data_IF_237944622583
#
_entry.id   IF_237944622583
#
_cell.length_a   1.000
_cell.length_b   1.000
_cell.length_c   1.000
_cell.angle_alpha   90.00
_cell.angle_beta   90.00
_cell.angle_gamma   90.00
#
_symmetry.space_group_name_H-M   'P 1'
#
loop_
_entity.id
_entity.type
_entity.pdbx_description
1 polymer ?
#
# COMPACT_ATOMS: atom_id res chain seq x y z
N UNK A 1 -13.20 36.62 24.48
CA UNK A 1 -14.16 35.37 24.65
C UNK A 1 -13.37 34.25 24.45
N UNK A 2 -13.01 33.47 26.16
CA UNK A 2 -12.40 32.45 26.04
C UNK A 2 -12.84 31.08 24.88
N UNK A 3 -12.03 30.68 24.35
CA UNK A 3 -12.18 28.77 24.25
C UNK A 3 -10.71 28.23 24.11
N UNK A 4 -10.33 28.00 25.65
CA UNK A 4 -9.73 26.88 25.85
C UNK A 4 -10.26 25.77 25.51
N UNK A 5 -9.70 24.49 24.91
CA UNK A 5 -9.80 23.66 24.57
C UNK A 5 -8.27 22.25 24.65
N UNK A 6 -8.21 22.22 25.73
CA UNK A 6 -6.47 21.43 25.95
C UNK A 6 -6.69 20.08 25.12
N UNK A 7 -5.84 20.33 24.43
CA UNK A 7 -5.33 18.75 23.57
C UNK A 7 -4.98 17.76 24.17
N UNK A 8 -5.44 16.80 24.84
CA UNK A 8 -5.31 15.20 24.88
C UNK A 8 -6.40 14.67 25.60
N UNK A 9 -6.45 13.33 25.24
CA UNK A 9 -5.73 11.98 25.20
C UNK A 9 -5.21 10.99 23.89
N UNK A 10 -4.49 10.76 23.31
CA UNK A 10 -4.10 9.34 22.61
C UNK A 10 -4.63 9.17 21.48
N UNK A 11 -3.86 8.90 20.39
CA UNK A 11 -4.10 8.84 18.83
C UNK A 11 -5.17 8.01 18.34
N UNK A 12 -6.62 8.80 18.48
CA UNK A 12 -7.55 8.70 18.20
C UNK A 12 -7.80 8.24 16.96
N UNK A 13 -8.05 6.96 16.22
CA UNK A 13 -8.11 6.71 14.74
C UNK A 13 -8.64 7.72 14.07
N UNK A 14 -8.14 8.15 13.10
CA UNK A 14 -9.10 8.71 12.00
C UNK A 14 -8.87 8.06 10.91
N UNK A 15 -9.70 9.06 9.78
CA UNK A 15 -9.82 8.64 8.05
C UNK A 15 -10.06 7.18 8.21
N UNK A 16 -8.87 6.57 7.06
CA UNK A 16 -8.95 5.22 6.61
C UNK A 16 -8.89 4.38 7.98
N UNK A 17 -8.15 4.40 9.03
CA UNK A 17 -7.94 3.82 10.57
C UNK A 17 -9.08 3.69 11.00
N UNK A 18 -9.99 4.61 11.12
CA UNK A 18 -11.13 4.97 11.80
C UNK A 18 -12.55 4.10 11.34
N UNK A 19 -12.47 3.92 9.82
CA UNK A 19 -13.09 2.71 9.16
C UNK A 19 -13.28 1.64 9.54
N UNK A 20 -14.70 0.47 9.66
CA UNK A 20 -14.82 -0.71 10.05
C UNK A 20 -14.02 -1.32 8.47
N UNK A 21 -14.33 -2.97 9.30
CA UNK A 21 -13.10 -3.41 8.30
C UNK A 21 -13.50 -3.78 7.25
N UNK A 22 -15.11 -4.04 7.06
CA UNK A 22 -15.81 -4.43 5.63
C UNK A 22 -15.68 -3.07 4.52
N UNK A 23 -15.65 -1.85 5.19
CA UNK A 23 -15.70 -0.20 4.57
C UNK A 23 -14.08 -0.07 4.01
N UNK A 24 -13.16 -0.40 4.79
CA UNK A 24 -11.66 -0.60 4.18
C UNK A 24 -11.40 -1.62 3.59
N UNK A 25 -11.96 -2.65 3.32
CA UNK A 25 -12.01 -3.65 2.50
C UNK A 25 -12.14 -3.22 1.01
N UNK A 26 -13.25 -2.52 1.19
CA UNK A 26 -14.21 -2.33 -0.18
C UNK A 26 -13.37 -1.21 -0.86
N UNK A 27 -12.88 -0.32 0.15
CA UNK A 27 -12.01 1.19 -0.51
C UNK A 27 -10.61 0.68 -1.18
N UNK A 28 -10.05 -0.33 0.09
CA UNK A 28 -8.97 -1.21 -0.92
C UNK A 28 -9.18 -1.56 -2.31
N UNK A 29 -10.16 -2.45 -2.22
CA UNK A 29 -10.44 -3.25 -3.49
C UNK A 29 -10.74 -2.30 -4.77
N UNK A 30 -11.68 -1.03 -4.31
CA UNK A 30 -11.45 0.23 -5.42
C UNK A 30 -10.27 0.92 -5.50
N UNK A 31 -9.00 1.09 -4.67
CA UNK A 31 -7.91 1.60 -4.96
C UNK A 31 -7.20 0.33 -5.49
N UNK A 32 -7.01 -0.49 -5.65
CA UNK A 32 -6.29 -1.27 -6.42
C UNK A 32 -7.18 -1.89 -7.72
N UNK A 33 -8.44 -1.81 -7.69
CA UNK A 33 -8.77 -1.84 -9.76
C UNK A 33 -9.23 -0.45 -10.20
N UNK A 34 -9.03 0.89 -9.39
CA UNK A 34 -8.76 1.92 -10.27
C UNK A 34 -8.15 1.99 -11.23
N UNK A 35 -6.66 1.38 -11.50
CA UNK A 35 -5.92 1.00 -12.08
C UNK A 35 -6.05 0.23 -13.45
N UNK A 36 -6.71 0.38 -14.60
CA UNK A 36 -7.05 -0.31 -15.26
C UNK A 36 -6.47 -1.49 -15.88
N UNK A 37 -6.71 -2.95 -15.94
CA UNK A 37 -6.08 -3.89 -16.28
C UNK A 37 -4.68 -3.04 -17.15
N UNK A 38 -5.07 -3.10 -18.11
CA UNK A 38 -3.73 -2.54 -19.15
C UNK A 38 -2.58 -1.47 -18.64
N UNK A 39 -2.88 -1.37 -17.90
CA UNK A 39 -1.82 0.06 -16.87
C UNK A 39 -1.31 -0.73 -15.98
N UNK A 40 -2.01 -2.15 -15.30
CA UNK A 40 -1.46 -2.29 -14.59
C UNK A 40 -0.12 -3.34 -14.39
N UNK A 41 0.88 -2.40 -14.83
CA UNK A 41 2.26 -3.46 -15.24
C UNK A 41 2.72 -4.40 -14.01
N UNK A 42 2.19 -4.34 -12.94
CA UNK A 42 2.46 -5.17 -12.22
C UNK A 42 2.02 -6.30 -11.84
N UNK A 43 0.83 -6.46 -12.82
CA UNK A 43 -0.03 -7.77 -12.70
C UNK A 43 0.19 -8.68 -13.66
N UNK A 44 1.17 -8.20 -14.33
CA UNK A 44 1.53 -9.12 -15.80
C UNK A 44 2.44 -10.11 -15.26
N UNK A 45 2.04 -11.43 -15.20
CA UNK A 45 2.69 -12.68 -14.74
C UNK A 45 3.97 -12.63 -15.55
N UNK A 46 4.80 -12.52 -16.99
CA UNK A 46 5.52 -12.48 -17.54
C UNK A 46 6.73 -11.52 -17.17
N UNK A 47 5.96 -10.32 -17.02
CA UNK A 47 7.22 -9.05 -16.58
C UNK A 47 7.48 -9.27 -15.12
N UNK A 48 6.39 -9.73 -14.61
CA UNK A 48 6.83 -10.09 -12.58
C UNK A 48 8.46 -11.12 -12.70
N UNK A 49 7.90 -12.21 -13.57
CA UNK A 49 8.86 -12.97 -14.01
C UNK A 49 10.32 -12.79 -14.41
N UNK A 50 10.15 -11.84 -14.86
CA UNK A 50 11.34 -11.20 -15.62
C UNK A 50 11.79 -10.52 -14.68
N UNK A 51 11.93 -9.48 -14.13
CA UNK A 51 11.92 -8.57 -13.20
C UNK A 51 12.33 -9.44 -12.01
N UNK A 52 12.03 -10.25 -11.45
CA UNK A 52 11.78 -11.07 -10.31
C UNK A 52 13.38 -11.83 -10.72
N UNK A 53 13.67 -12.33 -12.31
CA UNK A 53 15.21 -13.08 -12.62
C UNK A 53 15.88 -11.91 -12.32
N UNK A 54 15.65 -11.31 -13.03
CA UNK A 54 16.98 -9.63 -13.24
C UNK A 54 17.43 -9.36 -11.50
N UNK A 55 16.34 -8.82 -10.61
CA UNK A 55 16.57 -8.97 -9.61
C UNK A 55 17.14 -10.06 -8.68
N UNK A 56 16.88 -11.07 -9.02
CA UNK A 56 18.01 -12.19 -8.25
C UNK A 56 18.99 -12.43 -8.74
N UNK A 57 19.67 -12.23 -9.93
CA UNK A 57 20.87 -12.00 -10.98
C UNK A 57 22.00 -11.14 -9.98
N UNK A 58 21.04 -9.52 -9.84
CA UNK A 58 21.16 -8.35 -9.05
C UNK A 58 22.17 -8.83 -7.92
N UNK A 59 20.94 -9.77 -6.95
CA UNK A 59 21.71 -9.99 -5.43
C UNK A 59 22.48 -11.01 -5.52
N UNK A 60 22.63 -11.82 -6.64
CA UNK A 60 23.50 -13.01 -6.59
C UNK A 60 25.18 -12.58 -6.31
N UNK A 61 25.39 -11.23 -6.88
CA UNK A 61 26.75 -10.81 -6.98
C UNK A 61 27.07 -10.10 -5.71
N UNK A 62 25.84 -9.63 -4.62
CA UNK A 62 26.02 -8.89 -3.51
C UNK A 62 26.22 -9.63 -2.10
N UNK A 63 25.45 -10.69 -1.95
CA UNK A 63 25.57 -11.37 -0.42
C UNK A 63 26.66 -12.64 -0.78
N UNK A 64 27.66 -12.54 -1.20
CA UNK A 64 29.06 -13.45 -1.31
C UNK A 64 29.78 -12.45 -0.38
N UNK A 65 29.89 -11.67 0.42
CA UNK A 65 30.61 -10.99 1.43
C UNK A 65 30.50 -10.80 3.05
#
# INVERSE_FOLDING_TARGET
MANDTPANPEKRKRGFAAMTPERRTEVAKMGGAAVPSEKRAFSDPDLARKAGSVGGKSTQGKTRG
#
